data_IF_786745099050
#
_entry.id   IF_786745099050
#
_cell.length_a   1.000
_cell.length_b   1.000
_cell.length_c   1.000
_cell.angle_alpha   90.00
_cell.angle_beta   90.00
_cell.angle_gamma   90.00
#
_symmetry.space_group_name_H-M   'P 1'
#
loop_
_entity.id
_entity.type
_entity.pdbx_description
1 polymer ?
#
# COMPACT_ATOMS: atom_id res chain seq x y z
N UNK A 1 -21.20 8.30 -7.42
CA UNK A 1 -22.42 7.09 -8.06
C UNK A 1 -23.15 8.06 -8.20
N UNK A 2 -24.12 8.28 -9.17
CA UNK A 2 -25.12 8.93 -9.58
C UNK A 2 -26.05 8.05 -10.11
N UNK A 3 -27.53 7.82 -9.43
CA UNK A 3 -28.65 7.25 -9.63
C UNK A 3 -30.09 8.46 -10.33
N UNK A 4 -30.70 7.60 -11.10
CA UNK A 4 -32.12 7.86 -12.07
C UNK A 4 -32.80 7.25 -10.99
N UNK A 5 -33.06 6.25 -9.95
CA UNK A 5 -33.93 6.30 -8.75
C UNK A 5 -32.96 5.49 -7.54
N UNK A 6 -34.32 4.57 -6.90
CA UNK A 6 -33.56 4.01 -5.78
C UNK A 6 -32.51 3.31 -5.85
N UNK A 7 -32.24 3.49 -4.77
CA UNK A 7 -30.53 2.50 -4.60
C UNK A 7 -30.64 1.28 -3.56
N UNK A 8 -30.88 -0.02 -3.79
CA UNK A 8 -30.97 -0.90 -2.57
C UNK A 8 -29.29 -0.90 -1.81
N UNK A 9 -29.96 -2.07 -1.19
CA UNK A 9 -28.86 -2.16 0.25
C UNK A 9 -27.25 -3.18 -0.32
N UNK A 10 -27.60 -2.88 -1.68
CA UNK A 10 -26.28 -4.10 -2.48
C UNK A 10 -25.80 -2.76 -3.71
N UNK A 11 -26.32 -1.09 -3.58
CA UNK A 11 -25.85 -0.40 -3.75
C UNK A 11 -25.64 -0.42 -5.72
N UNK A 12 -27.39 -1.23 -5.78
CA UNK A 12 -27.39 -1.10 -6.86
C UNK A 12 -28.90 -0.86 -7.10
N UNK A 13 -29.29 -0.41 -8.52
CA UNK A 13 -30.99 0.14 -8.68
C UNK A 13 -31.74 -1.28 -8.46
N UNK A 14 -33.00 -0.47 -7.76
CA UNK A 14 -34.34 -1.32 -7.59
C UNK A 14 -35.16 -1.47 -8.47
N UNK A 15 -35.70 -0.30 -9.18
CA UNK A 15 -36.58 -0.27 -10.02
C UNK A 15 -35.74 -0.62 -11.47
N UNK A 16 -36.55 -1.81 -12.43
CA UNK A 16 -36.83 -2.10 -13.89
C UNK A 16 -36.41 -0.72 -14.65
N UNK A 17 -35.52 -0.39 -15.33
CA UNK A 17 -35.14 0.36 -15.89
C UNK A 17 -34.37 1.79 -15.36
N UNK A 18 -34.11 1.83 -14.37
CA UNK A 18 -33.44 2.24 -13.25
C UNK A 18 -31.93 1.91 -13.78
N UNK A 19 -31.02 3.05 -13.88
CA UNK A 19 -29.16 3.17 -14.12
C UNK A 19 -28.68 3.90 -12.90
N UNK A 20 -27.77 3.44 -12.55
CA UNK A 20 -26.82 3.72 -11.66
C UNK A 20 -25.45 4.18 -12.25
N UNK A 21 -25.13 5.31 -12.10
CA UNK A 21 -23.78 5.42 -12.88
C UNK A 21 -22.24 5.70 -11.96
N UNK A 22 -21.26 4.71 -12.09
CA UNK A 22 -20.47 4.92 -11.16
C UNK A 22 -19.28 5.93 -11.89
N UNK A 23 -18.98 6.94 -11.35
CA UNK A 23 -17.60 7.67 -12.37
C UNK A 23 -16.51 7.23 -11.19
N UNK A 24 -15.46 7.02 -12.02
CA UNK A 24 -14.14 7.02 -11.21
C UNK A 24 -13.17 8.29 -11.43
N UNK A 25 -13.33 9.46 -11.07
CA UNK A 25 -12.59 10.61 -11.50
C UNK A 25 -11.46 11.25 -10.43
N UNK A 26 -10.55 11.33 -11.66
CA UNK A 26 -9.17 11.51 -10.97
C UNK A 26 -8.99 13.18 -11.48
N UNK A 27 -9.11 13.68 -10.12
CA UNK A 27 -8.32 15.41 -10.11
C UNK A 27 -6.75 15.87 -9.35
N UNK A 28 -6.79 16.99 -9.01
CA UNK A 28 -5.50 17.39 -8.66
C UNK A 28 -6.41 17.10 -6.70
N UNK A 29 -5.25 16.74 -5.98
CA UNK A 29 -5.61 15.88 -4.54
C UNK A 29 -5.62 17.74 -3.69
N UNK A 30 -7.16 17.73 -3.21
CA UNK A 30 -7.10 18.48 -2.52
C UNK A 30 -6.60 18.99 -1.35
N UNK A 31 -6.19 20.23 -0.91
CA UNK A 31 -4.86 20.22 -0.13
C UNK A 31 -5.98 20.09 1.57
N UNK A 32 -7.63 20.12 1.59
CA UNK A 32 -7.93 19.19 2.98
C UNK A 32 -8.75 18.42 2.35
N UNK A 33 -8.30 17.11 2.50
CA UNK A 33 -8.62 16.00 2.38
C UNK A 33 -10.52 15.45 3.61
N UNK A 34 -10.45 16.43 4.09
CA UNK A 34 -11.78 15.72 4.87
C UNK A 34 -12.71 16.77 4.50
N UNK A 35 -12.65 17.93 3.20
CA UNK A 35 -13.94 18.68 3.05
C UNK A 35 -13.67 18.57 1.59
N UNK A 36 -12.65 17.42 0.94
CA UNK A 36 -12.71 17.28 -1.08
C UNK A 36 -13.64 17.49 -1.56
N UNK A 37 -13.56 18.25 -2.51
CA UNK A 37 -14.55 18.67 -3.56
C UNK A 37 -14.38 17.98 -4.70
N UNK A 38 -15.53 17.36 -5.57
CA UNK A 38 -15.39 17.41 -6.93
C UNK A 38 -14.91 18.70 -7.76
N UNK A 39 -14.08 18.51 -8.37
CA UNK A 39 -13.26 20.41 -9.18
C UNK A 39 -14.08 20.34 -10.67
N UNK A 40 -14.96 21.68 -10.80
CA UNK A 40 -15.30 21.66 -11.83
C UNK A 40 -14.19 21.69 -13.26
N UNK A 41 -15.02 20.92 -14.43
CA UNK A 41 -14.17 20.73 -15.37
C UNK A 41 -14.72 19.86 -15.77
N UNK A 42 -14.39 19.62 -17.28
CA UNK A 42 -14.07 18.23 -17.84
C UNK A 42 -13.00 16.89 -18.02
N UNK A 43 -14.15 16.13 -17.85
CA UNK A 43 -13.34 14.87 -17.79
C UNK A 43 -13.48 13.71 -18.74
N UNK A 44 -13.11 13.15 -19.57
CA UNK A 44 -12.00 12.13 -20.84
C UNK A 44 -11.88 10.84 -19.90
N UNK A 45 -12.08 9.65 -20.63
CA UNK A 45 -11.57 8.61 -20.79
C UNK A 45 -10.02 8.60 -20.54
N UNK A 46 -9.02 8.10 -19.45
CA UNK A 46 -7.85 8.14 -19.45
C UNK A 46 -7.06 7.29 -20.12
N UNK A 47 -6.11 7.38 -21.26
CA UNK A 47 -5.26 6.55 -21.20
C UNK A 47 -4.73 5.72 -20.31
N UNK A 48 -4.04 5.94 -19.43
CA UNK A 48 -2.86 5.73 -18.38
C UNK A 48 -4.19 6.49 -16.86
N UNK A 49 -3.48 5.67 -15.89
CA UNK A 49 -4.66 5.21 -14.77
C UNK A 49 -3.88 6.69 -13.44
N UNK A 50 -4.82 7.05 -13.16
CA UNK A 50 -4.37 8.47 -11.91
C UNK A 50 -4.44 9.89 -12.65
N UNK A 51 -4.82 9.57 -14.09
CA UNK A 51 -4.23 11.07 -15.01
C UNK A 51 -5.84 12.09 -14.68
N UNK A 52 -5.02 13.49 -14.42
CA UNK A 52 -6.11 14.63 -14.20
C UNK A 52 -6.93 14.85 -15.17
N UNK A 53 -7.92 15.07 -14.77
CA UNK A 53 -9.13 15.35 -15.40
C UNK A 53 -9.86 14.42 -16.41
N UNK A 54 -9.31 13.15 -16.13
CA UNK A 54 -9.61 11.63 -16.74
C UNK A 54 -10.56 10.90 -15.69
N UNK A 55 -11.15 10.02 -15.75
CA UNK A 55 -11.95 8.73 -15.49
C UNK A 55 -11.43 7.68 -15.63
N UNK A 56 -10.74 6.68 -14.82
CA UNK A 56 -10.49 5.01 -14.71
C UNK A 56 -12.11 3.92 -15.82
N UNK A 57 -11.13 3.93 -16.92
CA UNK A 57 -12.63 3.68 -18.17
C UNK A 57 -12.54 2.02 -17.33
N UNK A 58 -11.46 0.79 -16.46
CA UNK A 58 -11.82 -0.31 -15.51
C UNK A 58 -13.05 -0.04 -14.11
N UNK A 59 -13.07 0.85 -14.15
CA UNK A 59 -13.70 1.13 -13.00
C UNK A 59 -15.41 2.34 -12.81
N UNK A 60 -15.31 3.33 -13.91
CA UNK A 60 -16.04 3.60 -14.43
C UNK A 60 -16.97 3.12 -15.27
N UNK A 61 -18.35 2.84 -14.85
CA UNK A 61 -19.50 2.00 -15.67
C UNK A 61 -20.92 2.36 -15.11
N UNK A 62 -21.85 1.49 -15.76
CA UNK A 62 -23.25 1.91 -15.83
C UNK A 62 -24.08 0.67 -15.77
N UNK A 63 -24.21 0.70 -14.79
CA UNK A 63 -25.28 -0.35 -14.27
C UNK A 63 -26.82 -0.13 -14.32
N UNK A 64 -27.64 -1.02 -15.30
CA UNK A 64 -29.18 -0.87 -15.42
C UNK A 64 -29.80 -2.36 -14.86
N UNK A 65 -30.70 -1.88 -14.37
CA UNK A 65 -31.85 -3.24 -13.71
C UNK A 65 -32.84 -3.41 -15.14
N UNK A 66 -32.47 -4.38 -15.26
CA UNK A 66 -33.07 -4.95 -16.61
C UNK A 66 -34.17 -6.11 -16.06
N UNK A 67 -34.48 -6.66 -14.66
CA UNK A 67 -35.41 -7.71 -14.26
C UNK A 67 -35.28 -7.58 -12.67
N UNK A 68 -36.53 -8.19 -12.43
CA UNK A 68 -36.93 -8.14 -10.75
C UNK A 68 -36.11 -9.53 -10.33
N UNK A 69 -34.85 -10.26 -11.16
CA UNK A 69 -33.78 -11.42 -10.64
C UNK A 69 -32.95 -10.88 -9.40
N UNK A 70 -32.75 -10.97 -8.22
CA UNK A 70 -32.01 -10.69 -7.55
C UNK A 70 -30.24 -10.52 -7.90
N UNK A 71 -30.67 -12.20 -8.49
CA UNK A 71 -28.96 -13.05 -9.00
C UNK A 71 -28.30 -11.66 -10.44
N UNK A 72 -29.49 -12.15 -11.30
CA UNK A 72 -29.38 -12.06 -12.20
C UNK A 72 -29.74 -10.20 -13.08
N UNK A 73 -30.31 -9.44 -12.26
CA UNK A 73 -31.46 -8.40 -12.53
C UNK A 73 -30.79 -6.84 -13.23
N UNK A 74 -29.36 -7.08 -12.77
CA UNK A 74 -28.72 -5.95 -13.32
C UNK A 74 -27.30 -6.47 -14.24
N UNK A 75 -27.34 -5.69 -15.16
CA UNK A 75 -26.89 -5.83 -15.69
C UNK A 75 -25.69 -4.31 -16.07
N UNK A 76 -24.47 -4.45 -16.26
CA UNK A 76 -23.23 -3.51 -16.65
C UNK A 76 -22.40 -3.24 -17.48
N UNK A 77 -21.84 -2.05 -18.08
CA UNK A 77 -21.21 -1.54 -19.27
C UNK A 77 -20.16 -0.66 -18.79
N UNK A 78 -18.81 -0.95 -18.98
CA UNK A 78 -17.91 0.21 -19.02
C UNK A 78 -18.21 1.10 -19.76
N UNK A 79 -17.68 2.30 -19.56
CA UNK A 79 -17.33 3.59 -19.83
C UNK A 79 -16.08 3.96 -20.67
N UNK A 80 -15.90 3.76 -22.10
CA UNK A 80 -14.97 4.10 -22.78
C UNK A 80 -14.18 5.16 -23.48
N UNK A 81 -15.07 5.90 -23.52
CA UNK A 81 -15.23 6.79 -24.07
C UNK A 81 -16.31 8.34 -23.97
N UNK A 82 -16.02 9.90 -24.29
CA UNK A 82 -17.12 10.54 -24.39
C UNK A 82 -16.37 11.72 -23.61
N UNK A 83 -17.51 12.47 -22.76
CA UNK A 83 -17.11 13.62 -22.03
C UNK A 83 -18.13 13.22 -20.78
N UNK A 84 -17.48 13.88 -19.60
CA UNK A 84 -18.29 14.23 -18.23
C UNK A 84 -17.88 15.66 -18.23
N UNK A 85 -19.26 17.05 -17.90
CA UNK A 85 -18.46 18.19 -17.80
C UNK A 85 -19.30 18.46 -16.16
N UNK A 86 -18.25 18.79 -15.38
CA UNK A 86 -18.99 19.23 -14.08
C UNK A 86 -18.60 20.43 -13.94
N UNK A 87 -20.02 20.83 -13.60
CA UNK A 87 -20.33 22.31 -12.64
C UNK A 87 -20.71 22.81 -11.67
N UNK A 88 -19.44 23.33 -10.74
CA UNK A 88 -20.29 23.44 -9.57
C UNK A 88 -20.77 25.22 -9.02
N UNK A 89 -21.82 25.48 -8.20
CA UNK A 89 -21.98 26.42 -7.43
C UNK A 89 -22.47 26.37 -5.83
N UNK A 90 -21.51 26.46 -4.90
CA UNK A 90 -21.19 26.37 -3.39
C UNK A 90 -21.20 24.75 -3.45
N UNK A 91 -22.47 24.26 -2.91
CA UNK A 91 -22.80 22.22 -3.03
C UNK A 91 -23.41 21.65 -3.66
N UNK A 92 -23.95 22.57 -4.78
CA UNK A 92 -24.57 22.10 -5.43
C UNK A 92 -24.06 22.07 -6.90
N UNK A 93 -24.18 20.67 -6.95
CA UNK A 93 -23.37 20.02 -8.70
C UNK A 93 -24.29 20.08 -9.87
N UNK A 94 -24.18 20.56 -11.23
CA UNK A 94 -24.49 19.76 -12.08
C UNK A 94 -23.87 19.12 -13.47
N UNK A 95 -23.67 17.89 -13.30
CA UNK A 95 -22.85 16.75 -14.09
C UNK A 95 -23.79 16.84 -15.33
N UNK A 96 -23.20 16.72 -16.38
CA UNK A 96 -23.36 16.27 -17.79
C UNK A 96 -22.60 15.64 -18.25
N UNK A 97 -23.24 14.33 -18.93
CA UNK A 97 -22.90 13.40 -19.06
C UNK A 97 -22.70 12.48 -20.76
N UNK A 98 -21.79 12.59 -21.78
CA UNK A 98 -22.21 12.31 -22.49
C UNK A 98 -21.02 11.15 -23.08
N UNK A 99 -21.29 10.30 -22.57
CA UNK A 99 -20.59 8.96 -22.88
C UNK A 99 -20.87 7.38 -23.68
N UNK A 100 -19.37 6.66 -23.95
CA UNK A 100 -19.68 5.67 -24.47
C UNK A 100 -19.56 4.42 -24.17
N UNK A 101 -20.33 3.57 -23.86
CA UNK A 101 -19.96 2.66 -23.44
C UNK A 101 -19.32 1.37 -24.34
N UNK A 102 -18.93 0.26 -23.82
CA UNK A 102 -17.98 -0.85 -24.23
C UNK A 102 -18.62 -1.19 -25.85
N UNK A 103 -19.75 -1.60 -25.61
CA UNK A 103 -20.38 -1.69 -26.68
C UNK A 103 -20.35 -0.81 -27.79
N UNK A 104 -19.82 0.42 -27.70
CA UNK A 104 -20.50 1.65 -28.78
C UNK A 104 -21.52 2.18 -28.50
N UNK A 105 -22.63 1.56 -27.61
CA UNK A 105 -23.34 2.94 -27.45
C UNK A 105 -23.65 4.06 -27.09
N UNK A 106 -24.31 5.26 -27.31
CA UNK A 106 -23.87 6.31 -26.33
C UNK A 106 -24.80 6.48 -24.94
N UNK A 107 -24.26 7.12 -24.14
CA UNK A 107 -25.19 6.81 -22.76
C UNK A 107 -25.20 8.80 -22.28
N UNK A 108 -26.22 9.38 -22.17
CA UNK A 108 -26.50 10.87 -21.76
C UNK A 108 -27.74 10.88 -20.20
N UNK A 109 -26.69 11.16 -19.56
CA UNK A 109 -27.23 11.97 -18.12
C UNK A 109 -26.83 12.82 -17.86
N UNK A 110 -28.08 13.51 -17.34
CA UNK A 110 -27.41 14.87 -16.40
C UNK A 110 -28.25 14.59 -15.03
N UNK A 111 -27.04 15.39 -14.31
CA UNK A 111 -27.77 15.52 -12.30
C UNK A 111 -27.56 16.71 -12.36
N UNK A 112 -28.59 17.29 -11.48
CA UNK A 112 -28.13 18.60 -10.84
C UNK A 112 -28.85 18.40 -9.17
N UNK A 113 -27.70 18.57 -7.93
CA UNK A 113 -28.12 18.35 -7.30
C UNK A 113 -26.66 18.54 -6.23
N UNK A 114 -27.40 18.20 -4.59
CA UNK A 114 -25.82 18.11 -3.59
C UNK A 114 -25.54 16.83 -3.75
N UNK A 115 -23.62 16.87 -3.87
CA UNK A 115 -23.35 16.04 -3.29
C UNK A 115 -22.73 15.74 -1.94
N UNK A 116 -22.85 14.38 -1.63
CA UNK A 116 -22.31 14.36 -0.33
C UNK A 116 -21.17 13.38 -0.73
N UNK A 117 -19.60 14.16 -0.28
CA UNK A 117 -18.66 13.14 -0.16
C UNK A 117 -18.52 12.35 1.11
N UNK A 118 -18.85 11.13 0.89
CA UNK A 118 -18.83 10.42 2.36
C UNK A 118 -17.20 10.85 2.83
N UNK A 119 -17.09 11.41 3.84
CA UNK A 119 -15.59 11.34 4.68
C UNK A 119 -14.76 10.23 4.70
N UNK A 120 -13.91 9.90 3.85
CA UNK A 120 -12.97 8.37 3.75
C UNK A 120 -12.31 8.79 4.83
N UNK A 121 -12.78 8.45 6.20
CA UNK A 121 -11.91 8.25 7.48
C UNK A 121 -11.96 6.93 6.97
N UNK A 122 -10.38 6.64 6.70
CA UNK A 122 -9.84 5.23 6.86
C UNK A 122 -10.68 5.04 8.58
N UNK A 123 -11.37 4.14 8.45
CA UNK A 123 -12.04 3.28 9.35
C UNK A 123 -10.87 2.51 10.21
N UNK A 124 -10.14 3.82 10.73
CA UNK A 124 -9.41 3.12 12.45
C UNK A 124 -9.99 1.77 12.99
N UNK A 125 -9.80 0.54 13.12
CA UNK A 125 -10.48 0.25 13.88
C UNK A 125 -11.23 0.59 14.92
N UNK A 126 -12.14 0.74 15.31
CA UNK A 126 -12.60 1.82 16.09
C UNK A 126 -12.21 0.43 17.32
N UNK A 127 -11.60 0.76 18.39
CA UNK A 127 -11.25 0.37 19.45
C UNK A 127 -10.07 -0.88 19.97
N UNK A 128 -9.66 -0.85 18.46
CA UNK A 128 -8.19 -1.77 18.63
C UNK A 128 -6.74 -0.92 18.82
N UNK A 129 -6.56 -0.11 18.08
CA UNK A 129 -5.38 0.89 17.93
C UNK A 129 -5.51 2.89 18.39
N UNK A 130 -4.86 2.71 19.05
CA UNK A 130 -4.51 4.66 18.80
C UNK A 130 -3.52 5.23 18.67
N UNK A 131 -3.41 5.92 17.90
CA UNK A 131 -2.02 6.79 16.96
C UNK A 131 -0.70 6.83 18.76
N UNK A 132 0.36 6.86 18.39
CA UNK A 132 1.35 7.82 19.37
C UNK A 132 0.87 9.35 19.48
N UNK A 133 1.27 10.03 20.00
CA UNK A 133 1.09 11.26 20.22
C UNK A 133 3.09 11.89 20.63
N UNK A 134 3.65 11.30 20.79
CA UNK A 134 4.92 11.61 21.15
C UNK A 134 5.74 11.07 20.26
N UNK A 135 6.94 11.68 20.33
CA UNK A 135 8.25 10.85 20.16
C UNK A 135 8.76 9.30 20.28
N UNK A 136 9.08 7.93 20.01
CA UNK A 136 9.31 6.95 20.86
C UNK A 136 10.79 6.43 20.76
N UNK A 137 11.01 6.20 21.88
CA UNK A 137 12.32 5.54 22.20
C UNK A 137 12.47 4.17 22.82
N UNK A 138 13.13 2.80 22.14
CA UNK A 138 13.41 1.65 22.36
C UNK A 138 14.00 0.94 22.50
N UNK A 139 14.61 0.39 23.45
CA UNK A 139 15.57 -0.86 23.39
C UNK A 139 14.76 -1.98 23.20
N UNK A 140 15.06 -2.75 22.37
CA UNK A 140 14.74 -4.38 22.12
C UNK A 140 15.86 -5.59 22.79
N UNK A 141 14.75 -6.33 23.59
CA UNK A 141 15.40 -7.33 24.44
C UNK A 141 15.42 -8.87 23.49
N UNK A 142 14.78 -8.71 22.28
CA UNK A 142 14.74 -10.25 22.09
C UNK A 142 14.02 -9.75 20.17
N UNK A 143 14.95 -10.76 19.07
CA UNK A 143 14.63 -10.57 17.75
C UNK A 143 14.69 -11.89 17.07
N UNK A 144 13.59 -12.26 16.16
CA UNK A 144 13.43 -13.20 15.35
C UNK A 144 13.07 -12.86 14.22
N UNK A 145 13.05 -13.10 13.01
CA UNK A 145 13.40 -13.23 11.33
C UNK A 145 12.72 -14.41 11.05
N UNK A 146 11.85 -14.27 9.41
CA UNK A 146 12.03 -15.23 8.70
C UNK A 146 12.31 -14.58 7.13
N UNK A 147 13.40 -15.71 6.77
CA UNK A 147 13.56 -15.54 5.34
C UNK A 147 12.70 -16.21 4.48
N UNK A 148 12.50 -15.67 3.25
CA UNK A 148 11.54 -15.95 2.30
C UNK A 148 12.38 -16.28 0.86
N UNK A 149 13.19 -15.95 0.84
CA UNK A 149 14.46 -15.79 -0.16
C UNK A 149 13.56 -14.97 -1.64
N UNK A 150 14.17 -14.89 -2.63
CA UNK A 150 13.50 -14.49 -3.89
C UNK A 150 12.15 -14.82 -3.99
N UNK A 151 11.25 -15.57 -3.28
CA UNK A 151 9.63 -15.83 -3.71
C UNK A 151 8.64 -15.09 -4.52
N UNK A 152 8.61 -13.68 -3.74
CA UNK A 152 7.90 -12.63 -3.74
C UNK A 152 8.86 -11.55 -4.89
N UNK A 153 10.06 -11.60 -4.88
CA UNK A 153 10.59 -10.54 -5.95
C UNK A 153 12.24 -11.38 -6.64
N UNK A 154 12.22 -11.61 -7.29
CA UNK A 154 13.14 -12.00 -8.52
C UNK A 154 14.60 -11.09 -8.60
N UNK A 155 14.78 -9.82 -7.84
CA UNK A 155 15.57 -9.30 -7.53
C UNK A 155 16.27 -9.11 -6.34
N UNK A 156 15.58 -9.25 -5.54
CA UNK A 156 16.08 -9.55 -3.91
C UNK A 156 15.62 -10.41 -2.91
N UNK A 157 16.12 -11.04 -2.22
CA UNK A 157 16.01 -11.64 -1.04
C UNK A 157 14.68 -10.92 -0.08
N UNK A 158 13.42 -11.72 0.40
CA UNK A 158 12.47 -11.03 1.41
C UNK A 158 12.29 -11.41 2.90
N UNK A 159 12.44 -10.66 3.46
CA UNK A 159 12.04 -11.03 5.31
C UNK A 159 11.50 -10.43 5.46
N UNK A 160 10.76 -11.09 7.33
CA UNK A 160 10.30 -10.62 8.25
C UNK A 160 11.01 -10.32 9.14
N UNK A 161 11.03 -9.09 9.51
CA UNK A 161 11.93 -9.09 10.93
C UNK A 161 11.18 -8.58 11.89
N UNK A 162 11.38 -9.09 13.33
CA UNK A 162 10.62 -8.71 14.36
C UNK A 162 11.30 -8.56 15.26
N UNK A 163 11.32 -7.17 16.24
CA UNK A 163 11.83 -6.78 17.72
C UNK A 163 10.95 -6.61 18.49
N UNK A 164 11.18 -7.46 19.86
CA UNK A 164 10.70 -7.47 21.34
C UNK A 164 11.00 -6.62 22.45
N UNK A 165 10.11 -5.99 22.98
CA UNK A 165 10.43 -5.58 24.56
C UNK A 165 9.07 -5.48 25.38
N UNK A 166 9.49 -6.77 26.36
CA UNK A 166 8.14 -6.88 26.98
C UNK A 166 7.66 -8.36 27.45
N UNK A 167 6.06 -8.35 27.86
CA UNK A 167 5.83 -9.48 28.13
C UNK A 167 4.78 -9.66 26.63
N UNK A 168 4.34 -11.55 26.64
CA UNK A 168 3.62 -11.87 25.54
C UNK A 168 3.34 -13.58 26.23
N UNK A 169 2.02 -13.57 25.67
CA UNK A 169 1.12 -14.96 25.90
C UNK A 169 1.64 -15.82 25.30
N UNK A 170 1.45 -17.04 25.52
CA UNK A 170 1.73 -18.37 25.19
C UNK A 170 1.42 -18.72 23.12
N UNK A 171 0.75 -17.87 22.67
CA UNK A 171 0.38 -17.82 21.46
C UNK A 171 1.54 -16.34 21.02
N UNK A 172 2.30 -15.91 21.48
CA UNK A 172 3.51 -14.65 20.81
C UNK A 172 2.78 -13.47 20.89
N UNK A 173 1.74 -13.31 21.48
CA UNK A 173 0.86 -11.88 21.28
C UNK A 173 1.27 -11.03 22.18
N UNK A 174 1.90 -9.86 21.70
CA UNK A 174 2.22 -8.60 22.51
C UNK A 174 1.03 -8.44 23.50
N UNK A 175 1.38 -8.72 25.08
CA UNK A 175 0.67 -8.61 26.25
C UNK A 175 0.68 -7.22 27.11
N UNK A 176 2.24 -6.85 27.10
CA UNK A 176 2.79 -5.51 27.40
C UNK A 176 4.10 -5.11 27.10
N UNK A 177 4.06 -3.72 26.53
CA UNK A 177 5.38 -3.71 25.76
C UNK A 177 5.58 -3.45 24.74
N UNK A 178 6.47 -2.88 23.66
CA UNK A 178 6.83 -3.06 22.16
C UNK A 178 6.61 -4.14 21.57
N UNK A 179 6.56 -3.50 19.99
CA UNK A 179 6.54 -4.54 19.41
C UNK A 179 6.85 -4.29 17.96
N UNK A 180 8.01 -4.15 17.30
CA UNK A 180 8.65 -3.45 15.91
C UNK A 180 8.11 -4.59 15.00
N UNK A 181 7.86 -4.49 14.18
CA UNK A 181 7.70 -5.33 12.72
C UNK A 181 8.64 -4.20 11.44
N UNK A 182 9.28 -5.10 11.25
CA UNK A 182 9.34 -4.76 9.46
C UNK A 182 9.35 -6.02 8.46
N UNK A 183 8.10 -5.73 8.11
CA UNK A 183 7.76 -6.65 6.85
C UNK A 183 8.60 -6.14 5.88
N UNK A 184 8.56 -7.31 4.37
CA UNK A 184 9.58 -7.08 3.14
C UNK A 184 10.62 -6.02 3.22
N UNK A 185 11.49 -6.73 4.44
CA UNK A 185 12.63 -5.81 4.39
C UNK A 185 13.84 -6.88 3.12
N UNK A 186 14.07 -5.89 2.15
CA UNK A 186 14.94 -6.70 1.18
C UNK A 186 16.42 -6.55 1.30
N UNK A 187 17.11 -7.67 0.62
CA UNK A 187 18.49 -7.92 0.96
C UNK A 187 18.92 -8.25 -0.49
N UNK A 188 20.22 -8.11 -0.80
CA UNK A 188 20.82 -9.14 -1.72
C UNK A 188 20.55 -10.70 -2.05
N UNK A 189 20.54 -11.09 -2.82
CA UNK A 189 20.19 -12.36 -3.24
C UNK A 189 21.35 -13.11 -2.78
N UNK A 190 21.40 -14.58 -1.39
CA UNK A 190 22.08 -15.47 -0.99
C UNK A 190 22.55 -16.27 -2.28
N UNK A 191 23.39 -16.92 -1.82
CA UNK A 191 24.29 -17.69 -2.97
C UNK A 191 23.79 -18.95 -2.31
N UNK A 192 23.35 -19.64 -1.50
CA UNK A 192 22.97 -20.43 -0.87
C UNK A 192 21.29 -20.32 0.10
N UNK A 193 20.34 -20.92 -0.66
CA UNK A 193 19.43 -20.90 -0.03
C UNK A 193 18.84 -22.13 1.11
N UNK A 194 19.53 -23.12 0.99
CA UNK A 194 19.52 -23.88 1.95
C UNK A 194 19.79 -24.02 3.23
N UNK A 195 20.61 -22.59 3.46
CA UNK A 195 20.95 -22.12 5.20
C UNK A 195 19.77 -22.54 6.18
N UNK A 196 19.95 -23.07 7.08
CA UNK A 196 19.39 -23.00 8.29
C UNK A 196 18.59 -21.77 9.19
N UNK A 197 19.85 -20.73 9.11
CA UNK A 197 19.93 -19.44 10.02
C UNK A 197 20.38 -18.89 8.53
N UNK A 198 19.55 -18.02 7.36
CA UNK A 198 20.35 -17.53 6.68
C UNK A 198 20.66 -16.15 7.23
N UNK A 199 21.70 -15.27 7.50
CA UNK A 199 21.76 -14.34 7.76
C UNK A 199 21.51 -13.29 7.32
N UNK A 200 20.61 -11.98 8.02
CA UNK A 200 20.61 -10.41 7.63
C UNK A 200 22.01 -9.78 7.16
N UNK A 201 22.13 -9.23 5.94
CA UNK A 201 23.02 -8.55 5.71
C UNK A 201 23.41 -7.29 5.97
N UNK A 202 24.68 -6.84 6.41
CA UNK A 202 25.29 -5.94 7.17
C UNK A 202 25.00 -4.84 6.07
N UNK A 203 24.55 -3.65 7.02
CA UNK A 203 24.39 -2.21 6.03
C UNK A 203 23.82 -1.26 6.80
N UNK A 204 23.17 -0.11 5.67
CA UNK A 204 22.26 0.53 5.68
C UNK A 204 21.04 0.25 5.46
N UNK A 205 19.54 -0.10 5.91
CA UNK A 205 18.19 -0.72 4.96
C UNK A 205 17.41 0.78 4.97
N UNK A 206 16.76 1.37 4.17
CA UNK A 206 15.86 2.54 3.90
C UNK A 206 14.71 2.22 3.65
N UNK A 207 13.53 2.98 4.51
CA UNK A 207 12.37 2.79 4.02
C UNK A 207 11.75 3.53 2.98
N UNK A 208 11.41 2.68 1.77
CA UNK A 208 10.95 2.83 0.57
C UNK A 208 10.17 3.77 0.60
N UNK A 209 10.20 4.48 -0.25
CA UNK A 209 9.40 5.76 -0.91
C UNK A 209 7.66 5.01 -1.69
N UNK A 210 8.67 4.06 -1.81
CA UNK A 210 7.47 3.37 -3.30
C UNK A 210 7.33 1.94 -1.77
N UNK A 211 5.72 2.58 -1.10
CA UNK A 211 5.10 1.32 -0.53
C UNK A 211 3.61 0.77 -1.47
N UNK A 212 4.42 -0.56 -0.74
CA UNK A 212 2.57 -1.93 -1.44
C UNK A 212 3.27 -2.84 -2.23
N UNK A 213 2.91 -3.55 -1.96
CA UNK A 213 2.85 -5.15 -2.94
C UNK A 213 2.67 -4.68 -4.51
N UNK A 214 2.49 -3.78 -4.60
CA UNK A 214 1.30 -3.71 -5.95
C UNK A 214 2.17 -3.85 -7.11
N UNK A 215 3.63 -3.66 -7.19
CA UNK A 215 4.42 -3.55 -8.20
C UNK A 215 5.55 -4.08 -8.21
N UNK A 216 5.98 -5.49 -8.48
CA UNK A 216 6.92 -5.94 -8.19
C UNK A 216 7.98 -6.18 -8.95
N UNK A 217 8.51 -4.59 -9.32
CA UNK A 217 9.39 -3.95 -9.80
C UNK A 217 10.63 -3.19 -8.99
N UNK A 218 9.85 -3.09 -7.81
CA UNK A 218 10.32 -1.65 -6.93
C UNK A 218 11.22 -2.47 -5.78
N UNK A 219 11.35 -4.02 -5.78
CA UNK A 219 11.87 -4.35 -4.57
C UNK A 219 13.48 -4.89 -4.98
N UNK A 220 14.01 -3.24 -4.39
CA UNK A 220 15.10 -2.99 -3.87
C UNK A 220 15.82 -3.36 -2.99
N UNK A 221 17.19 -4.41 -2.94
CA UNK A 221 17.89 -4.71 -1.94
C UNK A 221 18.14 -3.74 -0.85
N UNK A 222 18.25 -3.97 0.02
CA UNK A 222 18.97 -2.67 1.70
C UNK A 222 17.27 -1.94 1.50
N UNK A 223 16.46 -2.42 1.37
CA UNK A 223 15.13 -1.50 1.59
C UNK A 223 14.04 -2.14 2.12
N UNK A 224 13.18 -1.56 3.02
CA UNK A 224 11.95 -1.69 3.79
C UNK A 224 10.82 -1.24 3.31
N UNK A 225 9.73 -2.05 3.53
CA UNK A 225 8.36 -1.72 2.96
C UNK A 225 7.67 -0.70 4.19
N UNK A 226 7.20 0.29 3.70
CA UNK A 226 6.08 1.26 4.64
C UNK A 226 5.12 0.83 5.53
N UNK A 227 4.44 1.08 6.55
CA UNK A 227 3.82 0.37 7.25
C UNK A 227 2.33 0.95 6.63
N UNK A 228 0.88 0.26 6.37
CA UNK A 228 -0.13 0.81 6.39
C UNK A 228 -1.28 0.00 7.10
N UNK A 229 -2.10 0.58 7.28
CA UNK A 229 -3.73 -0.10 7.28
C UNK A 229 -4.02 -0.37 6.08
N UNK A 230 -4.58 -2.00 6.08
CA UNK A 230 -5.32 -2.57 4.98
C UNK A 230 -6.68 -2.91 5.17
N UNK A 231 -7.21 -3.33 4.31
CA UNK A 231 -8.87 -3.77 4.77
C UNK A 231 -8.60 -5.00 3.57
N UNK A 232 -9.27 -5.70 4.36
CA UNK A 232 -9.09 -7.24 4.30
C UNK A 232 -10.61 -7.84 4.62
N UNK A 233 -11.26 -8.45 3.44
CA UNK A 233 -12.61 -8.64 3.56
C UNK A 233 -13.40 -7.57 4.42
N UNK A 234 -13.12 -6.38 4.72
CA UNK A 234 -14.10 -5.21 5.84
C UNK A 234 -13.44 -5.71 7.17
N UNK A 235 -12.81 -6.03 7.33
CA UNK A 235 -11.48 -5.80 8.38
C UNK A 235 -10.27 -5.24 8.21
N UNK A 236 -9.87 -4.74 8.88
CA UNK A 236 -8.64 -3.85 8.99
C UNK A 236 -7.54 -4.21 9.81
N UNK A 237 -6.44 -4.39 9.28
CA UNK A 237 -5.35 -4.88 9.98
C UNK A 237 -4.36 -4.26 9.49
N UNK A 238 -3.02 -4.24 10.13
CA UNK A 238 -2.05 -3.71 10.34
C UNK A 238 -1.04 -4.18 9.51
N UNK A 239 -0.32 -3.56 8.32
CA UNK A 239 0.41 -4.21 7.11
C UNK A 239 1.56 -3.96 7.06
N UNK A 240 2.81 -4.42 6.63
CA UNK A 240 3.78 -3.23 6.00
C UNK A 240 4.97 -3.69 7.91
N UNK A 241 5.69 -2.09 7.55
CA UNK A 241 6.47 -1.75 8.63
C UNK A 241 6.19 -0.84 9.67
N UNK A 242 6.04 -1.41 11.04
CA UNK A 242 4.94 -0.30 12.13
C UNK A 242 5.44 -0.62 13.44
N UNK A 243 5.65 0.21 14.28
CA UNK A 243 5.81 0.08 15.84
C UNK A 243 4.52 -0.66 16.56
N UNK A 244 4.06 -1.17 17.60
CA UNK A 244 3.40 -1.30 18.08
C UNK A 244 3.42 -1.21 19.69
N UNK A 245 2.66 -0.61 20.45
CA UNK A 245 3.05 -0.68 21.86
C UNK A 245 1.23 -0.85 22.70
N UNK A 246 1.53 -2.30 23.88
CA UNK A 246 0.09 -2.36 24.41
C UNK A 246 0.75 -1.75 25.54
N UNK A 247 -0.11 -1.41 26.36
CA UNK A 247 -0.04 -0.84 28.19
C UNK A 247 -1.58 -1.83 28.32
N UNK A 248 -0.79 -2.79 29.49
CA UNK A 248 -1.51 -3.83 29.58
C UNK A 248 -2.58 -3.20 31.37
N UNK A 249 -1.86 -2.34 31.96
CA UNK A 249 -2.78 -1.18 32.79
C UNK A 249 -4.25 -0.72 31.97
N UNK A 250 -4.10 -0.68 31.02
CA UNK A 250 -5.23 0.50 30.11
C UNK A 250 -5.58 -0.56 29.20
N UNK A 251 -5.08 -1.73 28.89
CA UNK A 251 -5.43 -2.48 27.75
C UNK A 251 -5.50 -1.81 26.40
N UNK A 252 -5.12 -0.45 26.36
CA UNK A 252 -5.13 -0.14 24.73
C UNK A 252 -3.93 -0.61 24.34
N UNK A 253 -3.69 -0.30 22.73
CA UNK A 253 -2.72 -0.51 22.11
C UNK A 253 -2.39 0.48 21.43
N UNK A 254 -1.07 0.79 20.54
CA UNK A 254 -1.19 1.75 20.16
C UNK A 254 -0.08 1.57 18.88
N UNK A 255 -0.25 2.16 17.91
CA UNK A 255 0.64 2.19 16.55
C UNK A 255 0.96 3.38 15.81
N UNK A 256 2.47 2.71 15.34
CA UNK A 256 2.73 4.07 14.25
C UNK A 256 3.02 3.14 12.82
N UNK A 257 2.91 3.66 11.78
CA UNK A 257 3.43 3.11 10.81
C UNK A 257 4.50 3.87 9.97
N UNK A 258 5.35 3.01 9.80
CA UNK A 258 7.00 3.68 9.32
C UNK A 258 6.61 3.78 7.85
N UNK A 259 6.74 5.53 7.80
CA UNK A 259 6.54 6.38 6.32
C UNK A 259 8.30 6.29 5.65
N UNK A 260 9.14 6.39 6.63
CA UNK A 260 10.72 7.17 6.43
C UNK A 260 11.79 6.67 7.23
N UNK A 261 13.14 6.81 6.72
CA UNK A 261 14.14 6.84 7.91
C UNK A 261 14.75 5.30 7.46
N UNK A 262 15.91 4.58 8.57
CA UNK A 262 16.53 3.69 8.41
C UNK A 262 16.99 2.90 9.31
N UNK A 263 17.30 1.89 9.13
CA UNK A 263 17.87 0.46 9.66
C UNK A 263 19.42 -0.08 9.70
N UNK A 264 20.16 0.79 10.31
CA UNK A 264 21.79 0.17 10.36
C UNK A 264 21.90 -0.79 11.11
N UNK A 265 22.26 -1.86 9.94
CA UNK A 265 23.14 -3.44 10.95
C UNK A 265 24.27 -3.75 10.66
N UNK A 266 25.06 -4.07 11.61
CA UNK A 266 26.18 -4.13 11.91
C UNK A 266 26.30 -6.18 12.41
N UNK A 267 27.11 -6.92 12.25
CA UNK A 267 26.82 -8.15 12.94
C UNK A 267 28.87 -8.58 13.01
N UNK A 268 28.74 -9.19 14.78
CA UNK A 268 29.47 -9.81 14.88
C UNK A 268 29.76 -11.24 15.68
N UNK A 269 30.10 -12.11 14.37
CA UNK A 269 29.09 -13.60 14.46
C UNK A 269 28.23 -14.04 14.24
N UNK A 270 27.41 -14.25 15.54
CA UNK A 270 25.83 -14.73 15.53
C UNK A 270 25.02 -13.43 16.31
N UNK A 271 25.68 -12.55 16.55
CA UNK A 271 25.34 -11.27 17.21
C UNK A 271 25.21 -9.88 16.08
N UNK A 272 24.26 -9.32 16.69
CA UNK A 272 23.72 -8.52 15.04
C UNK A 272 24.02 -7.04 16.45
N UNK A 273 24.07 -5.98 15.84
CA UNK A 273 23.59 -4.13 16.60
C UNK A 273 23.34 -3.65 15.43
N UNK A 274 22.00 -3.59 16.20
CA UNK A 274 21.19 -2.80 15.02
C UNK A 274 20.55 -1.13 15.74
N UNK A 275 20.75 -0.39 14.97
CA UNK A 275 20.35 0.91 14.86
C UNK A 275 19.01 1.47 13.92
N UNK A 276 17.69 1.74 14.49
CA UNK A 276 16.67 1.85 13.98
C UNK A 276 16.49 3.84 13.95
N UNK A 277 16.58 4.30 13.09
CA UNK A 277 16.28 5.77 13.07
C UNK A 277 14.85 6.15 12.06
N UNK A 278 13.84 5.80 12.27
CA UNK A 278 12.14 5.74 11.15
C UNK A 278 11.91 7.45 11.88
N UNK A 279 10.89 7.38 10.93
CA UNK A 279 9.61 8.85 10.94
C UNK A 279 8.56 7.58 10.86
N UNK A 280 7.73 8.00 11.58
CA UNK A 280 5.77 7.62 11.18
C UNK A 280 5.44 8.47 10.38
N UNK A 281 4.17 7.51 9.92
CA UNK A 281 3.21 8.55 9.07
C UNK A 281 2.53 9.92 9.48
N UNK A 282 2.63 10.03 10.67
CA UNK A 282 2.51 10.95 11.63
C UNK A 282 3.36 11.88 11.55
N UNK A 283 4.42 11.50 11.39
CA UNK A 283 5.66 12.61 11.34
C UNK A 283 6.34 12.73 12.87
N UNK A 284 6.25 11.49 13.56
CA UNK A 284 6.70 11.23 14.98
C UNK A 284 8.40 10.66 14.83
N UNK A 285 9.24 10.57 15.54
CA UNK A 285 10.22 10.02 15.47
C UNK A 285 10.19 8.52 16.55
N UNK A 286 10.79 7.79 15.13
CA UNK A 286 10.79 6.16 16.49
C UNK A 286 12.45 5.71 16.44
N UNK A 287 13.32 6.12 17.24
CA UNK A 287 14.63 5.54 17.69
C UNK A 287 14.52 4.36 18.34
N UNK A 288 15.29 3.56 17.71
CA UNK A 288 15.00 2.16 18.41
C UNK A 288 16.45 1.40 18.01
N UNK A 289 16.86 0.19 19.41
CA UNK A 289 18.22 -0.14 19.08
C UNK A 289 18.12 -1.49 19.71
N UNK A 290 18.88 -2.45 18.85
CA UNK A 290 18.80 -4.17 19.32
C UNK A 290 20.40 -4.43 19.18
N UNK A 291 20.91 -5.08 20.40
CA UNK A 291 21.98 -5.82 20.44
C UNK A 291 22.01 -7.41 21.18
N UNK A 292 21.68 -8.44 20.13
CA UNK A 292 22.23 -10.00 20.78
C UNK A 292 21.60 -11.02 18.99
N UNK A 293 21.41 -11.79 19.40
CA UNK A 293 20.92 -12.72 18.25
C UNK A 293 20.03 -12.80 17.81
N UNK A 294 19.63 -13.04 16.23
CA UNK A 294 18.56 -12.89 15.91
C UNK A 294 18.64 -14.21 15.02
N UNK A 295 17.69 -14.97 15.27
CA UNK A 295 17.20 -16.15 14.52
C UNK A 295 16.40 -15.92 13.57
N UNK A 296 17.04 -16.81 12.47
CA UNK A 296 16.29 -16.26 11.15
C UNK A 296 15.72 -17.77 10.62
N UNK A 297 14.32 -17.93 10.60
CA UNK A 297 13.67 -19.21 10.11
C UNK A 297 13.61 -18.94 8.64
N UNK A 298 13.77 -20.60 8.35
CA UNK A 298 13.79 -20.14 6.62
C UNK A 298 12.70 -20.71 6.18
N UNK A 299 11.97 -19.82 5.62
CA UNK A 299 10.63 -20.30 5.01
C UNK A 299 10.71 -20.44 3.26
N UNK A 300 12.06 -20.36 2.92
CA UNK A 300 12.37 -20.36 1.54
C UNK A 300 11.71 -21.80 0.89
N UNK A 301 10.51 -22.66 0.65
CA UNK A 301 10.01 -23.55 0.31
C UNK A 301 9.56 -24.40 -0.94
N UNK A 302 10.36 -22.65 -1.87
CA UNK A 302 9.77 -22.80 -3.06
C UNK A 302 11.65 -23.20 -4.41
N UNK A 303 11.30 -24.50 -4.09
CA UNK A 303 12.34 -25.60 -5.23
C UNK A 303 12.88 -24.60 -6.72
N UNK A 304 12.09 -23.27 -6.83
CA UNK A 304 12.00 -22.86 -8.22
C UNK A 304 13.30 -21.73 -7.73
N UNK A 305 13.07 -21.68 -6.63
CA UNK A 305 13.90 -20.24 -5.99
C UNK A 305 15.61 -20.86 -6.53
N UNK A 306 15.92 -20.68 -7.42
CA UNK A 306 17.92 -20.92 -7.58
C UNK A 306 18.46 -19.66 -7.29
N UNK A 307 19.19 -19.68 -6.66
CA UNK A 307 20.69 -18.81 -6.81
C UNK A 307 20.65 -17.66 -7.72
N UNK A 308 20.90 -16.56 -7.87
CA UNK A 308 21.51 -16.08 -9.38
C UNK A 308 22.86 -16.31 -10.07
N UNK A 309 23.16 -16.88 -11.22
CA UNK A 309 24.45 -17.30 -10.79
C UNK A 309 25.18 -16.39 -10.37
N UNK A 310 26.34 -16.56 -9.84
CA UNK A 310 27.35 -15.56 -9.38
C UNK A 310 27.28 -14.44 -10.85
N UNK A 311 27.22 -13.59 -10.50
CA UNK A 311 28.09 -12.75 -11.48
C UNK A 311 29.68 -12.83 -12.03
N UNK A 312 30.22 -13.56 -13.08
CA UNK A 312 31.37 -13.59 -13.59
C UNK A 312 31.75 -12.14 -12.89
N UNK A 313 32.81 -12.14 -12.13
CA UNK A 313 33.57 -11.31 -11.31
C UNK A 313 34.42 -10.85 -12.80
N UNK A 314 34.09 -9.60 -12.55
CA UNK A 314 34.91 -8.86 -13.42
C UNK A 314 36.18 -8.79 -13.58
N UNK A 315 37.16 -9.44 -13.90
CA UNK A 315 38.72 -9.85 -13.59
C UNK A 315 39.15 -8.55 -14.17
N UNK A 316 39.10 -8.07 -15.35
CA UNK A 316 39.43 -6.96 -15.79
C UNK A 316 38.64 -5.61 -15.69
N UNK A 317 39.85 -4.74 -15.71
CA UNK A 317 38.38 -2.85 -15.66
C UNK A 317 38.39 -2.96 -17.40
N UNK A 318 36.71 -2.35 -17.11
CA UNK A 318 36.38 -2.48 -18.38
C UNK A 318 35.68 -1.00 -18.04
N UNK A 319 36.69 -0.60 -20.19
CA UNK A 319 36.16 0.92 -20.33
C UNK A 319 35.29 0.92 -21.21
N UNK A 320 34.44 1.36 -20.65
CA UNK A 320 33.62 1.53 -22.08
C UNK A 320 33.28 3.33 -22.28
N UNK A 321 33.62 3.57 -23.71
CA UNK A 321 33.63 4.47 -24.02
C UNK A 321 32.20 4.68 -24.62
N UNK A 322 31.27 6.11 -23.86
CA UNK A 322 30.23 6.10 -24.27
C UNK A 322 30.55 6.97 -25.97
N UNK A 323 29.40 6.72 -26.86
CA UNK A 323 29.36 7.35 -28.24
C UNK A 323 29.85 9.05 -28.08
N UNK A 324 30.56 9.64 -28.62
CA UNK A 324 30.32 10.97 -28.80
C UNK A 324 28.74 11.70 -29.16
N UNK A 325 28.05 11.14 -29.56
CA UNK A 325 26.58 11.33 -29.59
C UNK A 325 25.65 11.86 -28.38
N UNK A 326 26.53 11.25 -27.41
CA UNK A 326 25.61 11.27 -25.78
C UNK A 326 26.26 12.51 -24.83
N UNK A 327 27.33 13.20 -25.27
CA UNK A 327 27.84 14.33 -24.85
C UNK A 327 27.10 15.78 -24.58
N UNK A 328 26.29 16.04 -25.83
CA UNK A 328 25.15 17.19 -25.28
C UNK A 328 23.75 16.57 -25.34
N UNK A 329 23.70 16.61 -24.17
CA UNK A 329 22.26 16.95 -23.07
C UNK A 329 22.64 18.46 -22.39
N UNK A 330 21.80 19.58 -23.37
CA UNK A 330 21.57 20.55 -22.53
C UNK A 330 20.70 20.76 -21.37
#
# INVERSE_FOLDING_TARGET
RLASGEIGKDDLPTNIGDYLVRLDLYNVADSDPWNATLPAGEYHAGEETAQIGCWDVETTNVFTRISSDPANGVVYSYVTGGTVLVQRKGDTYTIDMDIVMEDGEPFRGHFKGDIIFEKYEPETPQGTYQPFTEDQEVSFTLAKGRYYGNWFCPHADDMLLQFYHGNFNENEVLTNGYYLQLSSCYMHKLLDYNMENPPLEEGTYQVSIFGGSAQGYMQIPMTINKGQISDINGQYYPTGSYLEKVDSRTGKRYIAFLNSGTMTVTRSGENYDIVFNFQSADGLNITCDFSGALPMGNFNDNDNTKPASPMSTLTDNVTLALPEELTEIE
#
